data_IF_791614473755
#
_entry.id   IF_791614473755
#
_cell.length_a   1.000
_cell.length_b   1.000
_cell.length_c   1.000
_cell.angle_alpha   90.00
_cell.angle_beta   90.00
_cell.angle_gamma   90.00
#
_symmetry.space_group_name_H-M   'P 1'
#
loop_
_entity.id
_entity.type
_entity.pdbx_description
1 polymer ?
#
# COMPACT_ATOMS: atom_id res chain seq x y z
N UNK A 1 -3.24 12.28 20.76
CA UNK A 1 -2.73 11.26 20.42
C UNK A 1 -1.45 11.44 19.64
N UNK A 2 -0.25 10.68 20.09
CA UNK A 2 1.11 11.02 19.68
C UNK A 2 1.12 9.95 17.92
N UNK A 3 1.95 10.69 17.14
CA UNK A 3 1.68 9.45 15.74
C UNK A 3 2.61 7.93 16.40
N UNK A 4 2.31 6.92 15.48
CA UNK A 4 3.14 5.63 15.60
C UNK A 4 3.50 5.35 14.37
N UNK A 5 4.92 4.75 14.61
CA UNK A 5 6.10 4.64 13.81
C UNK A 5 6.04 2.67 13.68
N UNK A 6 5.38 2.10 12.63
CA UNK A 6 5.71 0.47 12.80
C UNK A 6 6.55 0.27 11.78
N UNK A 7 6.50 -1.09 12.12
CA UNK A 7 8.04 -1.55 11.42
C UNK A 7 7.93 -3.10 10.72
N UNK A 8 8.35 -3.66 9.90
CA UNK A 8 8.02 -5.00 9.42
C UNK A 8 8.74 -6.05 10.34
N UNK A 9 9.80 -5.60 11.22
CA UNK A 9 10.20 -6.42 12.47
C UNK A 9 9.23 -6.56 13.70
N UNK A 10 8.64 -5.25 14.27
CA UNK A 10 7.97 -5.20 15.49
C UNK A 10 6.24 -5.38 14.86
N UNK A 11 5.87 -5.19 14.04
CA UNK A 11 4.58 -4.82 13.56
C UNK A 11 4.17 -5.74 12.56
N UNK A 12 5.16 -6.40 11.69
CA UNK A 12 4.69 -6.93 10.36
C UNK A 12 4.45 -6.55 9.71
N UNK A 13 4.48 -4.81 8.94
CA UNK A 13 4.35 -4.02 8.04
C UNK A 13 5.20 -2.17 7.87
N UNK A 14 5.59 -2.16 7.13
CA UNK A 14 6.09 -0.44 7.33
C UNK A 14 4.99 0.30 7.54
N UNK A 15 4.84 1.49 8.51
CA UNK A 15 3.83 2.67 8.12
C UNK A 15 4.07 3.91 9.41
N UNK A 16 3.13 4.52 9.34
CA UNK A 16 3.11 5.81 10.29
C UNK A 16 1.68 5.77 10.35
N UNK A 17 1.33 5.86 11.64
CA UNK A 17 -0.23 5.93 11.87
C UNK A 17 -0.23 7.65 12.47
N UNK A 18 -1.02 7.96 11.53
CA UNK A 18 -1.51 9.41 12.31
C UNK A 18 -2.95 9.88 12.78
N UNK A 19 -3.20 9.81 14.23
CA UNK A 19 -3.85 10.57 14.45
C UNK A 19 -4.84 11.58 14.18
N UNK A 20 -5.78 11.21 14.06
CA UNK A 20 -6.91 12.67 13.63
C UNK A 20 -6.70 13.92 15.35
N UNK A 21 -5.82 15.29 15.20
CA UNK A 21 -6.04 15.63 16.50
C UNK A 21 -7.38 16.07 17.25
N UNK A 22 -8.39 15.73 16.66
CA UNK A 22 -9.99 16.27 16.94
C UNK A 22 -10.87 15.05 17.17
N UNK A 23 -9.80 13.27 16.90
CA UNK A 23 -10.26 12.21 17.32
C UNK A 23 -11.23 12.03 15.82
N UNK A 24 -11.48 10.64 15.79
CA UNK A 24 -11.76 10.18 14.48
C UNK A 24 -11.72 8.41 15.04
N UNK A 25 -13.44 8.20 13.79
CA UNK A 25 -13.55 6.87 14.23
C UNK A 25 -13.37 6.06 12.61
N UNK A 26 -13.24 6.91 11.72
CA UNK A 26 -12.43 6.75 10.39
C UNK A 26 -10.92 6.88 10.13
N UNK A 27 -10.44 6.27 9.32
CA UNK A 27 -9.40 5.55 8.71
C UNK A 27 -8.94 5.55 7.63
N UNK A 28 -8.02 6.56 6.72
CA UNK A 28 -7.38 6.32 5.35
C UNK A 28 -5.80 5.61 5.67
N UNK A 29 -6.29 3.87 4.82
CA UNK A 29 -4.95 3.75 4.31
C UNK A 29 -4.17 4.31 3.13
N UNK A 30 -3.65 5.21 3.42
CA UNK A 30 -2.74 5.71 2.38
C UNK A 30 -1.12 5.39 1.61
N UNK A 31 -0.92 4.71 0.87
CA UNK A 31 0.19 4.24 0.11
C UNK A 31 0.82 5.50 -0.52
N UNK A 32 0.88 6.18 0.42
CA UNK A 32 2.12 7.76 0.05
C UNK A 32 3.32 7.31 0.20
N UNK A 33 3.69 6.42 0.85
CA UNK A 33 4.68 6.14 1.34
C UNK A 33 5.23 6.65 3.31
N UNK A 34 5.77 5.62 4.01
CA UNK A 34 6.14 5.44 5.25
C UNK A 34 6.96 6.21 6.10
N UNK A 35 7.47 7.10 5.12
CA UNK A 35 8.71 7.67 6.07
C UNK A 35 7.81 9.12 6.31
N UNK A 36 8.02 9.67 7.51
CA UNK A 36 7.97 10.80 8.06
C UNK A 36 8.70 12.19 7.67
N UNK A 37 9.72 11.91 6.80
CA UNK A 37 10.05 12.80 6.52
C UNK A 37 9.65 13.35 4.36
N UNK A 38 8.87 12.04 4.57
CA UNK A 38 8.29 12.27 3.09
C UNK A 38 7.44 13.45 2.63
N UNK A 39 7.44 14.39 1.78
CA UNK A 39 6.54 15.83 1.93
C UNK A 39 5.10 15.53 1.43
N UNK A 40 5.45 14.18 0.41
CA UNK A 40 4.26 13.74 -0.32
C UNK A 40 3.00 13.21 0.98
N UNK A 41 3.95 12.17 1.50
CA UNK A 41 3.23 11.66 2.97
C UNK A 41 2.82 12.94 3.51
N UNK A 42 3.55 13.81 3.95
CA UNK A 42 2.94 14.94 4.88
C UNK A 42 1.91 15.53 4.45
N UNK A 43 2.08 15.99 3.33
CA UNK A 43 1.31 16.74 2.81
C UNK A 43 -0.26 16.65 2.70
N UNK A 44 -0.76 14.43 2.15
CA UNK A 44 -1.85 14.18 2.15
C UNK A 44 -2.29 13.60 3.48
N UNK A 45 -1.49 13.06 4.14
CA UNK A 45 -1.68 13.42 5.97
C UNK A 45 -2.45 14.65 6.66
N UNK A 46 -1.57 15.79 6.13
CA UNK A 46 -2.38 17.33 6.38
C UNK A 46 -4.00 17.49 5.87
N UNK A 47 -3.53 16.91 4.27
CA UNK A 47 -4.97 17.08 3.70
C UNK A 47 -6.52 16.43 4.16
N UNK A 48 -5.63 14.75 4.41
CA UNK A 48 -6.88 13.86 4.61
C UNK A 48 -7.50 13.98 6.48
N UNK A 49 -6.26 14.33 7.48
CA UNK A 49 -6.76 15.01 8.56
C UNK A 49 -7.79 16.26 8.52
N UNK A 50 -7.45 16.94 7.69
CA UNK A 50 -8.68 17.80 7.79
C UNK A 50 -10.24 18.04 7.05
N UNK A 51 -10.10 16.34 5.86
CA UNK A 51 -11.13 15.82 6.22
C UNK A 51 -12.18 15.22 7.19
N UNK A 52 -11.16 15.14 8.50
CA UNK A 52 -11.53 14.19 9.87
C UNK A 52 -11.47 12.53 9.88
N UNK A 53 -10.15 12.32 9.23
CA UNK A 53 -9.52 11.09 9.28
C UNK A 53 -8.25 10.68 10.09
N UNK A 54 -8.28 9.76 10.77
CA UNK A 54 -7.17 9.25 10.91
C UNK A 54 -6.30 8.79 9.18
N UNK A 55 -5.25 8.88 9.71
CA UNK A 55 -4.63 8.48 8.61
C UNK A 55 -3.29 7.11 9.09
N UNK A 56 -3.22 6.01 8.32
CA UNK A 56 -2.18 4.84 8.60
C UNK A 56 -1.31 5.31 7.07
N UNK A 57 -0.31 6.17 6.97
CA UNK A 57 0.81 5.65 5.46
C UNK A 57 1.29 4.37 5.46
N UNK A 58 1.52 4.33 4.39
CA UNK A 58 2.48 2.74 4.45
C UNK A 58 2.72 2.75 2.79
N UNK A 59 3.71 2.27 2.83
CA UNK A 59 4.65 1.88 1.35
C UNK A 59 4.88 0.57 1.01
N UNK A 60 4.78 0.36 -0.08
CA UNK A 60 5.16 -1.46 -0.49
C UNK A 60 6.41 -1.88 0.47
N UNK A 61 7.57 -0.93 -0.11
CA UNK A 61 9.01 -1.65 -0.10
C UNK A 61 9.69 0.02 0.39
N UNK A 62 10.00 0.28 1.85
CA UNK A 62 10.91 1.58 2.39
C UNK A 62 12.06 1.63 1.39
N UNK A 63 12.85 0.64 1.40
CA UNK A 63 14.43 0.60 1.17
C UNK A 63 14.79 0.17 -0.22
N UNK A 64 13.80 -0.66 -0.45
CA UNK A 64 14.25 -1.84 -1.98
C UNK A 64 12.31 -1.86 -2.31
N UNK A 65 12.23 -0.38 -2.88
CA UNK A 65 11.11 0.31 -3.74
C UNK A 65 11.01 -0.70 -4.47
N UNK A 66 9.98 -1.67 -4.26
CA UNK A 66 9.21 -2.81 -5.31
C UNK A 66 8.43 -4.03 -5.21
N UNK A 67 7.78 -3.42 -6.20
CA UNK A 67 6.46 -4.59 -6.03
C UNK A 67 6.86 -5.90 -6.64
N UNK A 68 7.53 -6.92 -5.47
CA UNK A 68 7.46 -7.78 -6.19
C UNK A 68 7.52 -9.23 -4.67
N UNK A 69 6.53 -9.99 -4.94
CA UNK A 69 5.51 -11.00 -4.45
C UNK A 69 5.35 -9.95 -2.81
N UNK A 70 4.95 -8.75 -3.27
CA UNK A 70 4.40 -8.40 -2.11
C UNK A 70 3.40 -8.83 -1.00
N UNK A 71 3.44 -9.19 0.44
CA UNK A 71 2.44 -10.10 0.85
C UNK A 71 0.96 -9.17 1.43
N UNK A 72 0.17 -9.52 0.72
CA UNK A 72 -0.98 -9.18 1.51
C UNK A 72 -1.35 -9.18 2.75
N UNK A 73 -0.97 -10.00 3.25
CA UNK A 73 -0.93 -9.84 5.25
C UNK A 73 -0.26 -9.00 5.81
N UNK A 74 0.59 -8.02 5.10
CA UNK A 74 0.78 -6.69 5.70
C UNK A 74 -0.28 -5.66 5.71
N UNK A 75 -1.52 -6.02 5.15
CA UNK A 75 -2.87 -5.41 5.46
C UNK A 75 -3.28 -5.64 6.24
N UNK A 76 -3.53 -6.93 6.10
CA UNK A 76 -4.23 -7.76 7.37
C UNK A 76 -4.12 -7.40 8.85
N UNK A 77 -2.85 -7.04 9.24
CA UNK A 77 -1.60 -6.59 10.38
C UNK A 77 -2.22 -4.88 10.90
N UNK A 78 -1.79 -4.25 9.18
CA UNK A 78 -2.58 -3.28 9.32
C UNK A 78 -3.77 -2.81 9.87
N UNK A 79 -4.56 -3.60 9.07
CA UNK A 79 -6.34 -3.77 9.35
C UNK A 79 -6.80 -3.83 10.93
N UNK A 80 -5.95 -4.90 11.17
CA UNK A 80 -5.88 -5.43 13.00
C UNK A 80 -5.16 -4.41 14.09
N UNK A 81 -4.54 -3.72 13.78
CA UNK A 81 -4.03 -2.87 14.53
C UNK A 81 -5.09 -1.29 14.70
N UNK A 82 -5.16 -0.93 13.09
CA UNK A 82 -6.52 0.28 12.92
C UNK A 82 -7.73 -0.20 13.72
N UNK A 83 -8.25 -1.53 13.75
CA UNK A 83 -9.12 -1.58 14.37
C UNK A 83 -8.93 -1.35 16.02
N UNK A 84 -7.68 -2.17 16.95
CA UNK A 84 -7.34 -1.67 17.77
C UNK A 84 -7.25 -0.21 18.55
N UNK A 85 -6.95 0.55 17.38
CA UNK A 85 -7.12 2.15 17.84
C UNK A 85 -8.71 2.81 17.68
N UNK A 86 -9.60 1.73 17.28
CA UNK A 86 -10.99 2.35 17.53
C UNK A 86 -11.47 3.19 16.09
N UNK A 87 -10.42 2.69 15.09
CA UNK A 87 -11.24 2.35 13.42
C UNK A 87 -12.62 1.86 13.77
N UNK A 88 -13.71 2.33 13.25
CA UNK A 88 -14.81 1.51 13.03
C UNK A 88 -14.79 1.51 11.53
N UNK A 89 -14.77 2.03 10.64
CA UNK A 89 -14.80 2.50 9.15
C UNK A 89 -13.24 2.77 8.54
N UNK A 90 -12.72 1.79 7.73
CA UNK A 90 -11.40 1.72 6.98
C UNK A 90 -11.32 1.98 5.28
N UNK A 91 -11.02 2.92 5.01
CA UNK A 91 -10.38 3.11 3.44
C UNK A 91 -9.37 2.77 3.29
N UNK A 92 -8.68 2.64 1.73
CA UNK A 92 -7.15 2.45 1.49
C UNK A 92 -7.33 3.40 -0.07
N UNK A 93 -5.93 3.83 -0.22
CA UNK A 93 -5.98 4.99 -1.50
C UNK A 93 -4.74 4.38 -2.28
N UNK A 94 -4.31 4.43 -3.41
CA UNK A 94 -3.30 4.31 -3.90
C UNK A 94 -3.51 5.09 -5.56
N UNK A 95 -2.31 5.12 -6.30
CA UNK A 95 -1.60 6.12 -7.50
C UNK A 95 -1.47 4.75 -8.20
N UNK A 96 -1.24 4.29 -9.44
CA UNK A 96 -0.95 3.54 -10.46
C UNK A 96 -0.56 2.09 -9.86
N UNK A 97 0.82 1.59 -9.32
CA UNK A 97 1.03 0.32 -8.97
C UNK A 97 0.47 0.56 -7.71
N UNK A 98 0.31 1.26 -6.66
CA UNK A 98 -0.30 1.14 -5.49
C UNK A 98 -1.75 0.80 -5.57
N UNK A 99 -2.28 1.91 -6.50
CA UNK A 99 -3.81 1.74 -6.90
C UNK A 99 -4.24 0.43 -6.98
N UNK A 100 -3.75 -0.04 -8.31
CA UNK A 100 -3.87 -1.84 -8.81
C UNK A 100 -3.76 -2.31 -6.94
N UNK A 101 -2.61 -2.74 -6.01
CA UNK A 101 -2.92 -2.79 -4.67
C UNK A 101 -3.45 -2.50 -4.15
N UNK A 102 -4.28 -0.88 -4.16
CA UNK A 102 -5.46 -1.11 -3.25
C UNK A 102 -6.53 -1.91 -3.96
N UNK A 103 -6.90 -1.80 -4.95
CA UNK A 103 -8.28 -2.57 -5.30
C UNK A 103 -8.07 -3.96 -4.69
N UNK A 104 -6.62 -4.72 -5.48
CA UNK A 104 -6.24 -5.84 -4.82
C UNK A 104 -6.82 -6.00 -2.76
N UNK A 105 -6.34 -5.78 -2.42
CA UNK A 105 -6.26 -5.23 -0.59
C UNK A 105 -7.70 -5.38 -0.43
N UNK A 106 -8.44 -4.88 -1.34
CA UNK A 106 -10.19 -4.18 -1.04
C UNK A 106 -10.91 -5.98 -1.36
N UNK A 107 -9.95 -6.34 -2.26
CA UNK A 107 -10.90 -7.26 -3.22
C UNK A 107 -10.76 -8.90 -1.78
N UNK A 108 -9.87 -8.90 -0.75
CA UNK A 108 -9.34 -9.83 -0.47
C UNK A 108 -9.83 -9.59 1.38
N UNK A 109 -10.20 -7.96 1.76
CA UNK A 109 -10.42 -7.69 2.83
C UNK A 109 -11.44 -6.78 2.86
N UNK A 110 -12.68 -7.75 3.69
CA UNK A 110 -14.03 -6.60 4.10
C UNK A 110 -14.63 -5.70 4.97
N UNK A 111 -12.89 -5.62 5.58
CA UNK A 111 -12.89 -4.35 6.56
C UNK A 111 -12.40 -3.08 5.84
N UNK A 112 -12.09 -3.52 4.14
CA UNK A 112 -12.12 -2.23 3.56
C UNK A 112 -13.39 -1.44 2.91
N UNK A 113 -13.75 -0.66 3.48
CA UNK A 113 -15.12 -0.17 3.00
C UNK A 113 -15.20 0.91 1.75
N UNK A 114 -14.29 1.30 1.66
CA UNK A 114 -14.13 2.70 0.55
C UNK A 114 -12.55 2.30 0.11
N UNK A 115 -12.59 2.27 -1.21
CA UNK A 115 -11.21 2.34 -1.85
C UNK A 115 -10.76 3.45 -2.90
N UNK A 116 -10.09 4.33 -3.39
CA UNK A 116 -9.65 4.80 -4.50
C UNK A 116 -8.24 5.14 -4.90
N UNK A 117 -8.83 4.59 -6.21
CA UNK A 117 -7.27 3.85 -7.19
C UNK A 117 -7.34 5.13 -8.05
N UNK A 118 -6.56 5.50 -8.25
CA UNK A 118 -5.89 6.49 -8.99
C UNK A 118 -5.40 6.50 -9.99
N UNK A 119 -5.64 6.07 -11.38
CA UNK A 119 -4.95 5.65 -12.08
C UNK A 119 -4.25 3.95 -12.17
N UNK A 120 -5.21 2.84 -11.57
CA UNK A 120 -4.38 1.73 -11.67
C UNK A 120 -4.53 1.02 -13.00
N UNK A 121 -3.50 -0.45 -12.93
CA UNK A 121 -4.23 -1.38 -13.99
C UNK A 121 -5.57 -2.17 -13.27
N UNK A 122 -5.68 -2.61 -14.06
CA UNK A 122 -7.30 -3.30 -13.58
C UNK A 122 -6.90 -4.69 -13.42
N UNK A 123 -5.59 -5.18 -13.65
CA UNK A 123 -4.93 -6.40 -13.20
C UNK A 123 -3.92 -6.37 -12.65
N UNK A 124 -3.23 -7.51 -12.19
CA UNK A 124 -2.19 -8.16 -11.25
C UNK A 124 -0.81 -7.64 -12.02
N UNK A 125 0.26 -6.99 -12.06
CA UNK A 125 1.00 -6.91 -12.64
C UNK A 125 2.09 -7.85 -12.52
N UNK A 126 3.01 -7.92 -13.37
CA UNK A 126 4.19 -8.92 -12.85
C UNK A 126 5.16 -7.83 -11.94
N UNK A 127 5.87 -8.43 -11.52
CA UNK A 127 6.84 -8.32 -10.00
C UNK A 127 7.66 -7.06 -11.10
N UNK A 128 8.55 -6.08 -10.11
CA UNK A 128 9.29 -5.04 -10.60
C UNK A 128 10.20 -4.98 -9.15
N UNK A 129 11.41 -4.75 -9.52
CA UNK A 129 12.19 -4.15 -8.47
C UNK A 129 12.69 -2.71 -8.84
N UNK A 130 13.12 -2.05 -7.35
CA UNK A 130 14.01 -0.19 -7.83
C UNK A 130 15.10 -0.55 -7.04
N UNK A 131 15.96 -0.38 -7.75
CA UNK A 131 17.19 -0.10 -7.27
C UNK A 131 17.36 1.11 -6.37
N UNK A 132 17.82 0.68 -5.21
CA UNK A 132 17.72 1.60 -4.23
C UNK A 132 18.68 2.51 -3.86
N UNK A 133 18.70 3.36 -5.13
CA UNK A 133 19.92 4.67 -4.68
C UNK A 133 19.33 5.70 -5.27
N UNK A 134 18.94 5.92 -5.91
CA UNK A 134 17.99 6.96 -6.20
C UNK A 134 16.65 6.83 -6.55
N UNK A 135 15.64 5.63 -6.57
CA UNK A 135 14.48 5.35 -7.01
C UNK A 135 14.29 5.29 -8.32
N UNK A 136 15.54 5.77 -9.42
CA UNK A 136 15.23 6.05 -11.09
C UNK A 136 15.29 4.60 -11.95
N UNK A 137 15.87 3.79 -11.28
CA UNK A 137 16.19 2.25 -12.09
C UNK A 137 14.83 1.35 -11.57
N UNK A 138 13.73 1.34 -11.93
CA UNK A 138 13.00 -0.28 -12.01
C UNK A 138 13.80 -1.14 -13.00
N UNK A 139 13.71 -2.30 -12.23
CA UNK A 139 14.24 -3.59 -13.16
C UNK A 139 12.66 -4.48 -13.01
N UNK A 140 12.54 -4.80 -14.49
CA UNK A 140 11.76 -6.27 -14.33
C UNK A 140 11.95 -7.01 -12.80
N UNK A 141 11.07 -7.75 -12.43
CA UNK A 141 11.04 -9.01 -11.82
C UNK A 141 11.84 -9.93 -12.60
N UNK A 142 11.91 -11.45 -11.78
CA UNK A 142 12.16 -12.82 -12.51
C UNK A 142 10.86 -13.53 -13.05
N UNK A 143 10.02 -12.61 -13.91
CA UNK A 143 8.38 -13.56 -14.01
C UNK A 143 7.91 -14.26 -13.03
N UNK A 144 8.02 -13.28 -11.72
CA UNK A 144 6.82 -13.22 -10.97
C UNK A 144 6.39 -12.07 -10.69
N UNK A 145 4.50 -12.50 -9.46
CA UNK A 145 3.70 -11.80 -9.26
C UNK A 145 4.37 -10.66 -8.60
N UNK A 146 3.19 -9.27 -8.94
CA UNK A 146 3.52 -8.52 -7.94
C UNK A 146 3.60 -8.30 -6.49
N UNK A 147 2.04 -9.50 -6.23
CA UNK A 147 1.62 -9.85 -5.33
C UNK A 147 1.50 -10.76 -4.55
N UNK A 148 1.55 -11.22 -3.09
CA UNK A 148 1.38 -12.80 -2.87
C UNK A 148 0.16 -12.64 -1.78
N UNK A 149 -0.52 -13.78 -1.61
CA UNK A 149 -1.39 -13.88 -0.55
C UNK A 149 -1.17 -15.25 0.10
N UNK A 150 -1.06 -15.60 1.29
CA UNK A 150 -0.65 -16.66 1.90
C UNK A 150 0.28 -17.61 1.59
N UNK A 151 1.32 -16.93 1.40
CA UNK A 151 3.13 -17.25 0.96
C UNK A 151 2.57 -17.51 -0.71
N UNK A 152 1.75 -17.53 -1.58
CA UNK A 152 1.42 -18.04 -2.50
C UNK A 152 1.63 -16.76 -3.68
N UNK A 153 2.08 -16.34 -4.84
CA UNK A 153 2.15 -15.63 -6.31
C UNK A 153 0.78 -15.82 -6.38
N UNK A 154 -0.10 -14.21 -6.49
CA UNK A 154 -1.11 -13.95 -7.02
C UNK A 154 -1.00 -14.26 -8.67
N UNK A 155 -1.98 -14.66 -9.50
CA UNK A 155 -1.95 -14.72 -10.83
C UNK A 155 -2.06 -13.32 -11.57
N UNK A 156 -0.95 -13.51 -12.42
CA UNK A 156 -0.35 -11.84 -12.68
C UNK A 156 -0.61 -12.09 -14.73
N UNK A 157 -0.58 -10.36 -14.74
CA UNK A 157 -0.37 -10.35 -16.55
C UNK A 157 1.30 -9.85 -16.65
N UNK A 158 2.24 -10.70 -17.42
CA UNK A 158 3.53 -10.74 -17.56
C UNK A 158 3.66 -9.24 -18.52
N UNK A 159 5.10 -8.65 -18.23
CA UNK A 159 5.22 -7.58 -19.06
C UNK A 159 4.98 -7.90 -20.84
N UNK A 160 4.43 -7.05 -21.40
CA UNK A 160 4.50 -7.32 -23.20
C UNK A 160 5.99 -7.69 -24.05
N UNK A 161 6.91 -6.92 -23.23
CA UNK A 161 7.69 -7.34 -23.54
C UNK A 161 8.76 -8.76 -23.56
N UNK A 162 8.15 -9.20 -22.70
CA UNK A 162 8.18 -11.14 -22.41
C UNK A 162 7.43 -11.72 -23.39
N UNK A 163 6.00 -11.52 -23.61
CA UNK A 163 4.80 -11.90 -23.71
C UNK A 163 3.75 -11.37 -24.80
N UNK A 164 4.06 -10.24 -25.89
CA UNK A 164 3.68 -9.39 -26.67
C UNK A 164 2.19 -9.90 -27.18
N UNK A 165 2.07 -10.74 -26.99
CA UNK A 165 0.84 -11.87 -27.48
C UNK A 165 -0.45 -12.05 -26.37
N UNK A 166 0.28 -11.31 -25.14
CA UNK A 166 -0.78 -10.94 -24.11
C UNK A 166 -1.72 -9.72 -24.40
N UNK A 167 -0.98 -9.20 -24.99
CA UNK A 167 -1.48 -7.65 -24.93
C UNK A 167 -1.85 -7.24 -26.67
N UNK A 168 -2.42 -8.06 -27.55
CA UNK A 168 -2.83 -7.62 -28.99
C UNK A 168 -4.12 -7.72 -28.67
#
# INVERSE_FOLDING_TARGET
MKKEIKTIEKDGYNGVYWPNPNGSKYCMIAMLGDDTKDMMAKGGVKWLQKKGLNVLTMSPAPKDYGHHNYPLERFEKALAFLKTMGNEEIGIMGASTTGMLALVAASCFSEITLTIAISPSDFVMEGFYQDGKDGAHERPGDGESSVSYHGKPLPYLPYAYRHPEYWQ
#
